data_IF_708184987336
#
_entry.id   IF_708184987336
#
_cell.length_a   1.000
_cell.length_b   1.000
_cell.length_c   1.000
_cell.angle_alpha   90.00
_cell.angle_beta   90.00
_cell.angle_gamma   90.00
#
_symmetry.space_group_name_H-M   'P 1'
#
loop_
_entity.id
_entity.type
_entity.pdbx_description
1 polymer ?
#
# COMPACT_ATOMS: atom_id res chain seq x y z
N UNK A 1 6.03 -8.30 15.76
CA UNK A 1 7.06 -7.99 15.62
C UNK A 1 8.00 -8.77 14.79
N UNK A 2 9.24 -8.47 14.48
CA UNK A 2 10.57 -8.73 14.03
C UNK A 2 11.94 -7.83 13.98
N UNK A 3 12.75 -8.66 14.35
CA UNK A 3 14.30 -7.87 14.08
C UNK A 3 15.07 -8.92 14.01
N UNK A 4 16.17 -8.62 13.65
CA UNK A 4 16.94 -9.40 12.73
C UNK A 4 18.80 -8.96 13.07
N UNK A 5 19.77 -9.63 12.86
CA UNK A 5 21.08 -9.61 13.73
C UNK A 5 21.69 -8.47 12.06
N UNK A 6 20.99 -8.14 11.40
CA UNK A 6 21.25 -7.10 10.05
C UNK A 6 20.97 -5.79 10.93
N UNK A 7 20.24 -5.43 11.99
CA UNK A 7 19.79 -4.37 12.33
C UNK A 7 18.08 -4.00 11.72
N UNK A 8 17.34 -4.60 11.04
CA UNK A 8 16.35 -4.74 10.60
C UNK A 8 15.27 -4.99 11.63
N UNK A 9 14.10 -4.18 11.91
CA UNK A 9 12.84 -4.15 12.75
C UNK A 9 11.43 -3.69 11.86
N UNK A 10 10.65 -4.92 12.49
CA UNK A 10 9.59 -4.53 11.51
C UNK A 10 8.66 -4.81 13.05
N UNK A 11 7.37 -3.72 12.96
CA UNK A 11 5.77 -3.67 13.88
C UNK A 11 5.18 -3.84 13.00
N UNK A 12 4.35 -5.02 13.23
CA UNK A 12 3.07 -5.15 12.40
C UNK A 12 1.79 -5.02 13.54
N UNK A 13 0.39 -4.25 13.30
CA UNK A 13 -0.64 -4.38 13.93
C UNK A 13 -2.00 -4.22 13.03
N UNK A 14 -2.52 -5.28 13.02
CA UNK A 14 -3.82 -5.45 13.06
C UNK A 14 -5.39 -5.14 14.02
N UNK A 15 -5.81 -4.63 13.98
CA UNK A 15 -7.09 -4.74 14.86
C UNK A 15 -8.47 -4.30 13.90
N UNK A 16 -9.39 -5.61 14.14
CA UNK A 16 -11.01 -4.96 13.89
C UNK A 16 -11.82 -5.05 14.77
N UNK A 17 -12.64 -3.75 14.59
CA UNK A 17 -13.86 -3.74 15.71
C UNK A 17 -15.26 -3.45 14.99
N UNK A 18 -16.06 -4.75 15.65
CA UNK A 18 -17.22 -4.72 15.54
C UNK A 18 -17.95 -3.38 15.95
N UNK A 19 -18.29 -1.97 15.69
CA UNK A 19 -18.63 -0.77 16.11
C UNK A 19 -20.42 -1.07 16.59
N UNK A 20 -21.14 -1.36 15.65
CA UNK A 20 -22.50 -2.22 15.66
C UNK A 20 -22.74 -3.38 14.64
N UNK A 21 -24.20 -3.86 15.07
CA UNK A 21 -24.75 -5.26 13.81
C UNK A 21 -23.73 -4.47 13.02
N UNK A 22 -24.18 -3.71 12.28
CA UNK A 22 -23.87 -3.34 10.70
C UNK A 22 -22.77 -3.16 10.60
N UNK A 23 -21.99 -1.69 11.59
CA UNK A 23 -20.88 -1.07 10.98
C UNK A 23 -19.55 -2.03 11.73
N UNK A 24 -18.45 -2.16 10.73
CA UNK A 24 -17.56 -2.43 11.54
C UNK A 24 -15.80 -1.83 10.78
N UNK A 25 -14.83 -1.60 11.26
CA UNK A 25 -13.62 -0.96 10.43
C UNK A 25 -12.45 -1.85 11.03
N UNK A 26 -11.80 -2.08 10.56
CA UNK A 26 -10.20 -2.87 10.09
C UNK A 26 -9.03 -1.65 10.33
N UNK A 27 -8.13 -1.48 11.08
CA UNK A 27 -6.64 -1.03 11.16
C UNK A 27 -5.58 -2.15 10.95
N UNK A 28 -4.56 -1.87 9.82
CA UNK A 28 -3.59 -2.31 9.70
C UNK A 28 -2.48 -1.43 9.77
N UNK A 29 -1.63 -1.52 10.61
CA UNK A 29 -0.32 -0.64 10.51
C UNK A 29 0.92 -1.55 10.61
N UNK A 30 1.99 -1.17 9.65
CA UNK A 30 3.72 -1.83 9.28
C UNK A 30 3.92 -0.76 9.38
N UNK A 31 5.38 -0.83 10.53
CA UNK A 31 6.52 0.05 10.48
C UNK A 31 7.93 -1.04 10.04
N UNK A 32 8.72 -0.44 9.25
CA UNK A 32 9.58 -0.95 9.14
C UNK A 32 11.36 -0.89 9.11
N UNK A 33 12.19 -0.99 9.70
CA UNK A 33 13.34 0.14 9.83
C UNK A 33 14.21 -0.94 9.79
N UNK A 34 15.35 -0.43 8.92
CA UNK A 34 16.96 -1.16 8.33
C UNK A 34 17.41 -0.32 8.45
N UNK A 35 18.45 0.20 9.37
CA UNK A 35 19.58 1.23 9.29
C UNK A 35 20.87 0.67 9.10
N UNK A 36 21.55 -0.31 8.91
CA UNK A 36 22.74 -0.81 8.81
C UNK A 36 23.13 -1.10 7.24
N UNK A 37 24.08 -0.61 6.74
CA UNK A 37 24.47 -0.62 5.33
C UNK A 37 25.31 -1.93 6.04
N UNK A 38 24.74 -3.12 5.20
CA UNK A 38 25.72 -4.06 4.72
C UNK A 38 26.12 -4.16 3.81
N UNK A 39 27.57 -4.61 3.55
CA UNK A 39 28.45 -5.24 2.84
C UNK A 39 29.26 -6.65 2.92
N UNK A 40 28.82 -7.54 2.85
CA UNK A 40 29.24 -8.63 3.56
C UNK A 40 30.22 -9.64 2.70
N UNK A 41 30.69 -9.06 1.52
CA UNK A 41 31.63 -9.21 0.42
C UNK A 41 32.98 -8.84 -0.01
N UNK A 42 32.70 -7.28 1.42
CA UNK A 42 33.75 -5.98 0.81
C UNK A 42 33.86 -5.45 -0.14
N UNK A 43 32.95 -5.65 -0.88
CA UNK A 43 32.70 -4.97 -2.64
C UNK A 43 33.16 -3.57 -2.85
N UNK A 44 32.29 -3.13 -1.36
CA UNK A 44 32.46 -1.44 -1.74
C UNK A 44 30.97 -0.98 -1.58
N UNK A 45 30.13 -2.40 -1.97
CA UNK A 45 28.32 -1.70 -2.13
C UNK A 45 27.94 -2.14 -1.15
N UNK A 46 26.46 -1.49 -0.68
CA UNK A 46 25.69 -2.17 -0.07
C UNK A 46 24.63 -3.16 -0.40
N UNK A 47 24.90 -4.63 -0.13
CA UNK A 47 24.04 -5.61 -0.44
C UNK A 47 23.14 -5.74 -0.26
N UNK A 48 22.02 -4.47 1.10
CA UNK A 48 20.63 -4.81 1.30
C UNK A 48 20.33 -3.10 1.79
N UNK A 49 19.65 -2.80 0.69
CA UNK A 49 18.95 -1.41 1.03
C UNK A 49 18.48 -0.91 2.29
N UNK A 50 19.04 -0.01 3.31
CA UNK A 50 18.57 1.09 4.51
C UNK A 50 17.30 1.49 3.64
N UNK A 51 15.94 0.82 4.95
CA UNK A 51 14.87 1.23 4.37
C UNK A 51 14.01 1.60 5.91
N UNK A 52 13.62 2.75 5.62
CA UNK A 52 12.36 3.27 6.79
C UNK A 52 11.11 3.18 6.10
N UNK A 53 10.19 2.49 6.18
CA UNK A 53 8.82 2.52 6.28
C UNK A 53 7.65 2.83 6.97
N UNK A 54 6.93 3.58 6.38
CA UNK A 54 5.25 3.40 7.74
C UNK A 54 4.42 2.77 6.51
N UNK A 55 2.88 2.17 6.83
CA UNK A 55 2.09 2.00 6.16
C UNK A 55 0.80 1.75 6.82
N UNK A 56 0.08 2.73 6.51
CA UNK A 56 -1.40 2.69 7.97
C UNK A 56 -2.35 2.16 6.68
N UNK A 57 -3.42 1.31 7.07
CA UNK A 57 -4.66 1.13 5.73
C UNK A 57 -5.86 1.29 7.02
N UNK A 58 -7.02 1.59 6.88
CA UNK A 58 -7.96 2.37 7.62
C UNK A 58 -8.90 1.71 6.55
N UNK A 59 -9.84 0.42 6.69
CA UNK A 59 -11.23 0.36 6.23
C UNK A 59 -12.12 0.44 7.13
N UNK A 60 -13.59 0.94 6.36
CA UNK A 60 -15.18 1.00 7.09
C UNK A 60 -15.58 0.02 6.35
N UNK A 61 -16.96 -0.27 6.97
CA UNK A 61 -17.58 -1.24 6.37
C UNK A 61 -18.46 -1.41 6.94
N UNK A 62 -19.82 -1.55 5.64
CA UNK A 62 -21.35 -1.28 6.57
C UNK A 62 -21.98 -2.79 5.69
N UNK A 63 -23.42 -3.51 6.60
CA UNK A 63 -23.50 -4.69 5.87
C UNK A 63 -24.94 -4.02 6.27
N UNK A 64 -26.05 -3.45 5.35
CA UNK A 64 -27.12 -3.72 5.61
C UNK A 64 -28.04 -4.56 4.69
N UNK A 65 -29.56 -4.56 4.88
CA UNK A 65 -30.52 -5.52 4.18
C UNK A 65 -30.40 -5.36 2.63
N UNK A 66 -29.89 -4.13 2.18
CA UNK A 66 -30.45 -3.78 0.77
C UNK A 66 -29.34 -2.88 0.42
N UNK A 67 -28.61 -2.64 1.26
CA UNK A 67 -26.98 -1.65 1.00
C UNK A 67 -25.99 -2.45 1.52
N UNK A 68 -24.98 -2.46 0.88
CA UNK A 68 -23.69 -2.86 1.52
C UNK A 68 -22.56 -1.77 0.84
N UNK A 69 -21.77 -1.16 1.90
CA UNK A 69 -21.09 0.08 1.84
C UNK A 69 -20.06 -0.50 2.00
N UNK A 70 -18.67 -0.23 1.83
CA UNK A 70 -17.09 -0.58 2.01
C UNK A 70 -16.34 0.78 1.37
N UNK A 71 -15.43 1.70 2.45
CA UNK A 71 -14.65 2.52 2.46
C UNK A 71 -13.13 2.66 2.79
N UNK A 72 -12.17 2.53 2.12
CA UNK A 72 -10.61 2.74 3.10
C UNK A 72 -9.83 3.70 2.49
N UNK A 73 -9.21 4.03 3.16
CA UNK A 73 -7.65 4.99 2.91
C UNK A 73 -6.60 3.84 3.43
N UNK A 74 -5.35 4.05 2.82
CA UNK A 74 -3.97 3.85 2.76
C UNK A 74 -3.38 5.20 3.02
N UNK A 75 -2.35 4.91 3.56
CA UNK A 75 -0.96 5.95 3.66
C UNK A 75 0.15 5.52 3.53
N UNK A 76 0.98 5.47 2.46
CA UNK A 76 2.47 5.19 3.12
C UNK A 76 3.52 5.95 3.17
N UNK A 77 4.21 5.78 3.64
CA UNK A 77 5.75 6.34 3.04
C UNK A 77 6.76 5.71 3.50
N UNK A 78 7.89 5.86 2.60
CA UNK A 78 9.12 4.72 2.43
C UNK A 78 10.16 5.76 1.93
N UNK A 79 11.38 5.40 2.82
CA UNK A 79 12.77 5.95 2.19
C UNK A 79 13.41 4.96 1.68
N UNK A 80 14.32 4.23 0.92
CA UNK A 80 15.51 3.79 0.93
C UNK A 80 16.52 4.33 0.43
N UNK A 81 17.71 3.66 0.84
CA UNK A 81 19.16 3.95 0.27
C UNK A 81 20.15 3.24 0.27
N UNK A 82 21.15 3.28 -0.91
CA UNK A 82 21.54 2.15 -1.28
C UNK A 82 23.09 2.78 -2.09
N UNK A 83 23.90 2.03 -2.22
CA UNK A 83 24.37 2.25 -3.10
C UNK A 83 26.32 1.91 -2.82
N UNK A 84 27.28 3.02 -2.84
CA UNK A 84 28.45 2.30 -2.64
C UNK A 84 28.57 2.44 -0.66
N UNK A 85 29.64 1.15 -0.38
CA UNK A 85 29.77 1.50 1.31
C UNK A 85 30.94 2.11 1.54
N UNK A 86 31.00 3.37 2.53
CA UNK A 86 32.25 3.83 2.97
C UNK A 86 33.02 3.14 3.90
N UNK A 87 33.87 2.26 3.41
CA UNK A 87 35.08 1.32 4.07
C UNK A 87 36.32 2.24 4.57
N UNK A 88 36.03 3.19 5.06
CA UNK A 88 37.37 4.21 5.25
C UNK A 88 38.46 4.60 4.82
N UNK A 89 37.90 5.03 3.27
CA UNK A 89 38.94 5.05 2.94
C UNK A 89 39.26 6.50 2.36
N UNK A 90 39.98 7.06 1.72
CA UNK A 90 40.63 8.53 1.63
C UNK A 90 39.25 8.99 0.58
N UNK A 91 38.32 8.55 0.33
CA UNK A 91 37.47 9.04 -0.80
C UNK A 91 36.27 9.68 0.13
N UNK A 92 35.98 11.34 -0.01
CA UNK A 92 35.10 11.88 -0.03
C UNK A 92 33.63 11.49 0.25
N UNK A 93 32.95 12.14 0.82
CA UNK A 93 31.31 11.37 0.39
C UNK A 93 30.47 12.04 -0.71
N UNK A 94 31.17 12.92 -0.99
CA UNK A 94 30.63 13.51 -2.54
C UNK A 94 31.11 12.57 -3.48
N UNK A 95 31.66 11.72 -3.39
CA UNK A 95 32.66 11.14 -4.82
C UNK A 95 31.87 9.04 -4.97
N UNK A 96 30.93 9.13 -3.71
CA UNK A 96 30.53 7.79 -3.80
C UNK A 96 28.99 7.56 -4.66
N UNK A 97 28.68 6.68 -5.24
CA UNK A 97 27.55 6.50 -5.94
C UNK A 97 26.60 5.88 -4.68
N UNK A 98 25.30 6.97 -4.87
CA UNK A 98 24.13 6.71 -3.87
C UNK A 98 23.09 6.56 -4.82
N UNK A 99 22.29 5.81 -4.32
CA UNK A 99 20.51 5.80 -4.35
C UNK A 99 19.76 5.97 -3.20
N UNK A 100 18.97 7.30 -3.56
CA UNK A 100 17.95 7.50 -2.58
C UNK A 100 16.54 7.31 -3.05
N UNK A 101 15.67 6.87 -3.02
CA UNK A 101 14.48 7.13 -3.37
C UNK A 101 13.33 7.18 -1.96
N UNK A 102 12.61 8.20 -2.18
CA UNK A 102 11.44 8.54 -1.32
C UNK A 102 9.96 8.76 -2.01
N UNK A 103 9.15 7.89 -1.34
CA UNK A 103 7.80 7.27 -2.10
C UNK A 103 6.85 7.79 -0.82
N UNK A 104 6.06 8.58 -1.28
CA UNK A 104 4.75 8.57 -0.71
C UNK A 104 3.28 8.25 -1.53
N UNK A 105 2.92 7.78 -0.84
CA UNK A 105 1.53 6.76 -1.81
C UNK A 105 0.24 6.76 -0.80
N UNK A 106 -0.78 7.84 -1.48
CA UNK A 106 -1.92 7.83 -1.00
C UNK A 106 -3.09 7.05 -1.29
N UNK A 107 -3.96 6.05 -0.84
CA UNK A 107 -4.90 5.83 -1.58
C UNK A 107 -6.20 5.49 -0.96
N UNK A 108 -7.37 6.18 -1.63
CA UNK A 108 -8.89 5.88 -1.57
C UNK A 108 -9.53 4.93 -2.32
N UNK A 109 -10.19 4.61 -1.83
CA UNK A 109 -11.32 3.18 -2.80
C UNK A 109 -12.79 3.96 -1.41
N UNK A 110 -14.05 3.74 -2.57
CA UNK A 110 -15.21 2.92 -1.97
C UNK A 110 -16.17 1.65 -2.67
N UNK A 111 -16.34 1.31 -2.46
CA UNK A 111 -17.55 -0.11 -2.93
C UNK A 111 -19.13 0.23 -2.26
N UNK A 112 -19.74 0.16 -3.35
CA UNK A 112 -21.22 0.48 -3.06
C UNK A 112 -21.83 -0.69 -3.37
N UNK A 113 -23.00 -1.08 -2.88
CA UNK A 113 -23.92 -2.00 -3.51
C UNK A 113 -25.45 -2.37 -3.11
N UNK A 114 -26.31 -1.99 -4.28
CA UNK A 114 -27.67 -1.84 -3.58
C UNK A 114 -28.19 -3.30 -4.09
N UNK A 115 -28.69 -3.87 -3.45
CA UNK A 115 -29.58 -5.24 -3.52
C UNK A 115 -30.74 -4.86 -3.91
N UNK A 116 -31.56 -4.74 -4.80
CA UNK A 116 -32.73 -4.92 -5.18
C UNK A 116 -33.47 -6.40 -5.34
N UNK A 117 -33.11 -7.11 -5.36
CA UNK A 117 -33.57 -8.60 -4.98
C UNK A 117 -32.56 -9.69 -4.57
N UNK A 118 -33.31 -10.19 -2.69
CA UNK A 118 -31.97 -11.10 -2.50
C UNK A 118 -32.18 -12.82 -3.09
N UNK A 119 -33.28 -12.95 -3.69
CA UNK A 119 -33.77 -14.38 -4.01
C UNK A 119 -33.56 -14.22 -5.39
N UNK A 120 -33.06 -13.50 -6.23
CA UNK A 120 -32.70 -13.00 -7.61
C UNK A 120 -31.05 -12.69 -8.08
N UNK A 121 -30.18 -12.56 -6.41
CA UNK A 121 -29.30 -11.54 -6.66
C UNK A 121 -29.09 -10.39 -7.27
N UNK A 122 -29.96 -9.67 -7.30
CA UNK A 122 -30.67 -8.47 -8.58
C UNK A 122 -29.43 -7.43 -7.69
N UNK A 123 -28.34 -6.77 -7.82
CA UNK A 123 -27.90 -5.83 -7.62
C UNK A 123 -27.15 -4.94 -8.40
N UNK A 124 -26.95 -3.80 -7.89
CA UNK A 124 -26.08 -2.50 -8.61
C UNK A 124 -24.84 -2.35 -7.78
N UNK A 125 -23.65 -2.53 -8.10
CA UNK A 125 -22.33 -2.45 -7.79
C UNK A 125 -21.74 -1.32 -8.12
N UNK A 126 -21.03 0.12 -7.17
CA UNK A 126 -19.82 0.81 -7.56
C UNK A 126 -18.90 1.10 -6.98
N UNK A 127 -17.65 0.34 -8.10
CA UNK A 127 -16.34 0.78 -6.94
C UNK A 127 -15.59 1.96 -7.81
N UNK A 128 -15.27 2.75 -6.90
CA UNK A 128 -14.23 4.05 -7.23
C UNK A 128 -13.24 3.76 -6.41
N UNK A 129 -12.10 4.07 -6.88
CA UNK A 129 -10.88 4.38 -6.19
C UNK A 129 -10.13 5.59 -6.97
N UNK A 130 -8.98 6.13 -5.94
CA UNK A 130 -8.08 6.72 -6.76
C UNK A 130 -6.57 6.15 -5.72
N UNK A 131 -5.56 6.56 -6.28
CA UNK A 131 -4.05 6.91 -5.72
C UNK A 131 -3.41 7.74 -5.98
N UNK A 132 -2.78 8.63 -5.66
CA UNK A 132 -1.74 9.36 -5.51
C UNK A 132 -0.59 8.70 -5.38
N UNK A 133 0.81 9.02 -5.96
CA UNK A 133 2.05 8.87 -5.93
C UNK A 133 2.82 9.37 -6.35
N UNK A 134 3.94 10.05 -5.10
CA UNK A 134 5.04 10.72 -5.60
C UNK A 134 5.86 9.39 -5.28
N UNK A 135 7.23 9.94 -6.01
CA UNK A 135 8.21 9.44 -5.98
C UNK A 135 9.51 10.44 -5.76
N UNK A 136 10.39 10.61 -5.54
CA UNK A 136 11.77 11.69 -5.65
C UNK A 136 12.71 10.18 -5.54
N UNK A 137 13.82 10.39 -6.83
CA UNK A 137 14.63 9.31 -6.61
C UNK A 137 15.67 9.84 -7.21
N UNK A 138 17.20 9.64 -7.06
CA UNK A 138 18.51 9.86 -6.98
C UNK A 138 19.38 8.30 -7.26
N UNK A 139 19.68 8.59 -8.54
CA UNK A 139 21.03 7.67 -8.75
C UNK A 139 21.69 8.12 -9.18
N UNK A 140 23.10 8.46 -8.39
CA UNK A 140 24.14 8.97 -8.24
C UNK A 140 24.10 10.53 -8.63
N UNK A 141 24.00 10.90 -9.69
CA UNK A 141 24.02 12.41 -10.12
C UNK A 141 22.69 12.30 -10.86
N UNK A 142 21.84 11.58 -11.19
CA UNK A 142 20.42 11.47 -12.00
C UNK A 142 19.56 11.74 -10.96
N UNK A 143 18.79 12.70 -11.36
CA UNK A 143 17.09 12.76 -10.38
C UNK A 143 16.35 12.17 -11.73
N UNK A 144 15.05 11.70 -10.88
CA UNK A 144 13.93 11.11 -11.14
C UNK A 144 12.81 10.95 -10.60
N UNK A 145 12.17 11.75 -10.89
CA UNK A 145 10.73 12.80 -10.16
C UNK A 145 9.65 12.04 -10.58
N UNK A 146 8.64 11.56 -10.10
CA UNK A 146 7.20 11.37 -10.63
C UNK A 146 6.44 11.43 -9.68
N UNK A 147 5.05 12.19 -10.31
CA UNK A 147 3.89 12.21 -10.00
C UNK A 147 2.67 11.54 -10.14
N UNK A 148 2.22 10.46 -9.87
CA UNK A 148 1.25 9.74 -10.59
C UNK A 148 -0.25 10.10 -9.67
N UNK A 149 -1.30 10.13 -10.80
CA UNK A 149 -2.92 10.28 -10.11
C UNK A 149 -3.18 9.31 -10.82
N UNK A 150 -3.47 7.82 -10.44
CA UNK A 150 -4.69 7.02 -10.86
C UNK A 150 -5.91 7.27 -10.58
N UNK A 151 -7.11 7.27 -11.12
CA UNK A 151 -8.10 7.24 -10.81
C UNK A 151 -9.55 5.96 -11.69
N UNK A 152 -10.06 5.09 -10.70
CA UNK A 152 -10.73 4.01 -11.41
C UNK A 152 -12.38 4.32 -10.96
N UNK A 153 -12.87 3.92 -11.66
CA UNK A 153 -14.38 3.70 -11.83
C UNK A 153 -14.99 2.64 -12.24
N UNK A 154 -15.74 1.76 -11.60
CA UNK A 154 -16.34 0.95 -12.17
C UNK A 154 -17.82 0.48 -11.77
N UNK A 155 -18.48 0.40 -12.63
CA UNK A 155 -20.11 0.01 -12.12
C UNK A 155 -20.76 -1.31 -12.79
N UNK A 156 -21.06 -2.08 -12.05
CA UNK A 156 -21.29 -3.43 -12.42
C UNK A 156 -22.99 -4.22 -11.78
N UNK A 157 -23.66 -4.83 -12.74
CA UNK A 157 -24.88 -5.10 -12.32
C UNK A 157 -25.10 -6.29 -12.63
N UNK A 158 -25.33 -7.28 -11.92
CA UNK A 158 -25.56 -8.62 -11.48
C UNK A 158 -27.56 -8.98 -11.27
N UNK A 159 -27.53 -10.13 -11.84
CA UNK A 159 -29.14 -10.57 -11.61
C UNK A 159 -29.00 -12.03 -12.21
N UNK A 160 -29.95 -12.94 -11.27
CA UNK A 160 -29.85 -13.98 -11.28
C UNK A 160 -31.67 -14.67 -12.04
N UNK A 161 -31.49 -15.03 -13.18
CA UNK A 161 -32.85 -15.67 -14.07
C UNK A 161 -33.21 -16.74 -13.14
N UNK A 162 -32.86 -17.76 -12.85
CA UNK A 162 -32.31 -18.95 -12.07
C UNK A 162 -31.51 -19.59 -11.97
N UNK A 163 -31.73 -21.01 -11.19
CA UNK A 163 -29.82 -21.40 -10.49
C UNK A 163 -29.01 -21.71 -11.34
N UNK A 164 -29.66 -21.67 -12.75
CA UNK A 164 -28.40 -22.32 -13.80
C UNK A 164 -27.73 -21.17 -14.38
N UNK A 165 -28.81 -19.88 -14.63
CA UNK A 165 -28.45 -18.70 -15.72
C UNK A 165 -28.51 -17.59 -14.70
N UNK A 166 -27.09 -17.03 -14.79
CA UNK A 166 -26.76 -15.54 -14.48
C UNK A 166 -26.77 -14.65 -15.51
N UNK A 167 -26.78 -13.09 -15.16
CA UNK A 167 -26.41 -12.15 -16.36
C UNK A 167 -25.87 -10.98 -15.26
N UNK A 168 -24.28 -10.81 -16.24
CA UNK A 168 -23.71 -9.25 -14.84
C UNK A 168 -22.99 -8.80 -16.57
N UNK A 169 -22.88 -7.61 -15.95
CA UNK A 169 -22.63 -6.31 -17.06
C UNK A 169 -22.35 -5.03 -16.50
N UNK A 170 -20.91 -4.76 -16.79
CA UNK A 170 -20.53 -3.77 -16.54
C UNK A 170 -19.63 -3.04 -17.09
#
# INVERSE_FOLDING_TARGET
>A
LFASTTNRYEANADATLKISKRWSTSLLAHYENETKAHDGNDDGFVDIPQVEQYNVWNRWAYMGDHYVFQAGIKALSETRTSGQANHGGTMHSGDLYKVGIDTERYEFFTKNAYIFNKEKNTNLALILSTTLHNQDATYGRKLYNVDQTNVYASLMFETEFNPQNSFSAG
#
